data_IF_897801006819
#
_entry.id   IF_897801006819
#
_cell.length_a   1.000
_cell.length_b   1.000
_cell.length_c   1.000
_cell.angle_alpha   90.00
_cell.angle_beta   90.00
_cell.angle_gamma   90.00
#
_symmetry.space_group_name_H-M   'P 1'
#
loop_
_entity.id
_entity.type
_entity.pdbx_description
1 polymer ?
#
# COMPACT_ATOMS: atom_id res chain seq x y z
N UNK A 1 11.87 -8.45 -9.65
CA UNK A 1 10.47 -7.37 -9.63
C UNK A 1 9.48 -8.69 -9.47
N UNK A 2 9.03 -8.75 -8.43
CA UNK A 2 7.93 -9.56 -7.88
C UNK A 2 6.14 -8.70 -7.73
N UNK A 3 5.41 -8.92 -8.91
CA UNK A 3 4.26 -8.69 -9.05
C UNK A 3 3.11 -9.73 -8.15
N UNK A 4 1.84 -9.15 -7.68
CA UNK A 4 1.05 -9.93 -6.58
C UNK A 4 1.92 -10.20 -5.02
N UNK A 5 3.41 -9.66 -4.71
CA UNK A 5 3.54 -10.15 -3.51
C UNK A 5 2.69 -8.93 -2.68
N UNK A 6 1.81 -8.29 -2.89
CA UNK A 6 1.12 -7.73 -1.93
C UNK A 6 -0.20 -8.16 -1.36
N UNK A 7 -0.51 -9.41 -2.18
CA UNK A 7 -1.45 -10.52 -1.10
C UNK A 7 -0.95 -11.43 -0.27
N UNK A 8 0.22 -11.67 -0.81
CA UNK A 8 1.07 -12.63 -0.34
C UNK A 8 1.68 -12.40 1.55
N UNK A 9 1.92 -11.04 1.37
CA UNK A 9 2.52 -10.03 2.72
C UNK A 9 1.45 -10.03 2.96
N UNK A 10 0.59 -9.22 2.93
CA UNK A 10 -0.84 -8.73 3.91
C UNK A 10 -1.37 -9.74 4.50
N UNK A 11 -1.45 -11.26 3.86
CA UNK A 11 -2.05 -12.20 4.59
C UNK A 11 -0.93 -12.86 5.32
N UNK A 12 0.34 -13.10 5.45
CA UNK A 12 1.41 -12.81 6.43
C UNK A 12 1.39 -11.87 8.07
N UNK A 13 1.34 -10.84 7.13
CA UNK A 13 1.00 -10.00 8.10
C UNK A 13 -0.13 -10.19 9.30
N UNK A 14 -1.94 -10.04 8.56
CA UNK A 14 -2.38 -10.32 9.56
C UNK A 14 -2.53 -11.59 10.31
N UNK A 15 -2.07 -12.46 9.97
CA UNK A 15 -1.64 -13.80 10.41
C UNK A 15 -0.55 -13.55 11.66
N UNK A 16 -0.04 -12.90 11.75
CA UNK A 16 1.55 -12.76 12.53
C UNK A 16 1.25 -11.83 13.74
N UNK A 17 0.49 -10.48 13.11
CA UNK A 17 0.54 -9.39 13.56
C UNK A 17 -0.68 -9.17 14.16
N UNK A 18 -1.14 -8.82 15.44
CA UNK A 18 -2.52 -8.74 16.06
C UNK A 18 -2.67 -7.47 17.12
N UNK A 19 -2.10 -6.39 16.94
CA UNK A 19 -1.84 -5.16 16.47
C UNK A 19 -3.28 -4.32 16.36
N UNK A 20 -4.27 -3.54 16.71
CA UNK A 20 -5.39 -2.72 15.90
C UNK A 20 -4.53 -1.92 15.32
N UNK A 21 -5.38 -1.32 13.92
CA UNK A 21 -4.95 -0.21 12.89
C UNK A 21 -3.21 -0.27 12.45
N UNK A 22 -3.50 -1.21 12.26
CA UNK A 22 -2.08 -2.04 11.12
C UNK A 22 -2.69 -1.74 9.83
N UNK A 23 -1.18 -1.00 9.23
CA UNK A 23 -1.59 -0.86 7.67
C UNK A 23 -2.54 -2.27 6.62
N UNK A 24 -1.57 -3.11 7.07
CA UNK A 24 -1.87 -4.54 5.99
C UNK A 24 -3.86 -4.50 6.89
N UNK A 25 -4.57 -4.43 7.51
CA UNK A 25 -5.58 -4.82 8.32
C UNK A 25 -6.58 -3.90 7.62
N UNK A 26 -5.90 -2.34 8.01
CA UNK A 26 -6.71 -0.99 7.14
C UNK A 26 -7.34 -1.47 5.70
N UNK A 27 -5.92 -2.05 5.18
CA UNK A 27 -6.35 -2.36 4.01
C UNK A 27 -7.65 -3.71 3.60
N UNK A 28 -7.34 -4.51 4.48
CA UNK A 28 -7.78 -5.78 4.19
C UNK A 28 -9.42 -5.62 4.56
N UNK A 29 -10.02 -4.76 6.04
CA UNK A 29 -11.36 -4.29 6.41
C UNK A 29 -12.17 -3.15 5.42
N UNK A 30 -10.92 -2.51 4.51
CA UNK A 30 -11.81 -1.83 3.62
C UNK A 30 -12.56 -2.51 2.98
N UNK A 31 -13.73 -1.55 2.96
CA UNK A 31 -15.15 -2.00 2.43
C UNK A 31 -15.06 -0.98 0.87
N UNK A 32 -14.24 0.11 0.66
CA UNK A 32 -14.19 0.80 -0.20
C UNK A 32 -15.02 -0.14 -1.41
N UNK A 33 -15.92 0.74 -2.27
CA UNK A 33 -16.36 0.77 -3.96
C UNK A 33 -17.34 -0.80 -3.81
N UNK A 34 -17.52 -1.41 -2.49
CA UNK A 34 -18.11 -2.20 -2.21
C UNK A 34 -17.49 -3.47 -2.72
N UNK A 35 -16.34 -3.95 -2.64
CA UNK A 35 -15.10 -4.87 -2.57
C UNK A 35 -14.75 -5.66 -1.48
N UNK A 36 -14.30 -6.49 -1.31
CA UNK A 36 -13.76 -6.79 0.49
C UNK A 36 -12.67 -7.89 -0.07
N UNK A 37 -11.91 -7.72 -1.06
CA UNK A 37 -10.66 -8.38 -1.49
C UNK A 37 -9.56 -7.16 -1.81
N UNK A 38 -9.43 -6.22 -1.26
CA UNK A 38 -8.14 -4.96 -0.79
C UNK A 38 -7.07 -5.72 0.17
N UNK A 39 -5.94 -5.33 -0.41
CA UNK A 39 -4.67 -5.86 0.08
C UNK A 39 -3.70 -4.60 -0.33
N UNK A 40 -2.84 -4.53 1.13
CA UNK A 40 -1.72 -3.63 1.39
C UNK A 40 -0.85 -4.29 -0.29
N UNK A 41 -0.36 -3.22 -1.07
CA UNK A 41 0.68 -3.28 -2.09
C UNK A 41 2.09 -3.77 -1.74
N UNK A 42 2.47 -4.28 -2.55
CA UNK A 42 3.93 -4.99 -2.04
C UNK A 42 5.23 -3.17 -2.57
N UNK A 43 6.46 -3.04 -2.38
CA UNK A 43 7.28 -2.33 -2.45
C UNK A 43 7.12 -2.08 -4.45
N UNK A 44 7.48 -3.01 -4.63
CA UNK A 44 7.26 -3.03 -6.08
C UNK A 44 6.45 -2.56 -7.20
N UNK A 45 5.19 -3.46 -6.60
CA UNK A 45 3.84 -2.58 -6.82
C UNK A 45 3.63 -1.66 -6.44
N UNK A 46 4.01 -0.29 -5.46
CA UNK A 46 4.35 1.01 -5.17
C UNK A 46 4.63 1.69 -6.16
N UNK A 47 5.91 0.90 -6.25
CA UNK A 47 6.87 1.65 -7.42
C UNK A 47 6.44 1.43 -9.14
N UNK A 48 5.40 0.48 -9.09
CA UNK A 48 4.78 0.50 -10.04
C UNK A 48 3.48 1.96 -10.65
N UNK A 49 2.70 2.13 -9.61
CA UNK A 49 1.92 2.40 -8.99
C UNK A 49 2.35 3.96 -9.27
N UNK A 50 3.71 4.32 -8.60
CA UNK A 50 4.29 5.85 -8.72
C UNK A 50 4.60 5.89 -10.23
N UNK A 51 4.69 4.84 -11.26
CA UNK A 51 5.75 5.18 -12.36
C UNK A 51 4.18 5.34 -13.10
N UNK A 52 2.99 4.84 -12.91
CA UNK A 52 1.79 5.15 -13.28
C UNK A 52 0.98 6.49 -12.97
N UNK A 53 1.03 7.12 -11.80
CA UNK A 53 0.99 7.87 -11.23
C UNK A 53 -0.30 8.88 -11.54
N UNK A 54 0.13 9.71 -12.64
CA UNK A 54 -0.24 10.79 -13.62
C UNK A 54 -1.19 9.70 -14.07
N UNK A 55 -1.80 8.87 -14.85
CA UNK A 55 -2.59 7.95 -15.32
C UNK A 55 -3.53 7.33 -14.90
N UNK A 56 -3.12 7.01 -13.52
CA UNK A 56 -3.91 6.93 -12.31
C UNK A 56 -5.43 7.89 -11.65
N UNK A 57 -4.07 8.87 -11.17
CA UNK A 57 -4.99 9.77 -10.71
C UNK A 57 -5.82 10.58 -11.74
N UNK A 58 -5.25 10.41 -13.14
CA UNK A 58 -6.60 11.21 -14.31
C UNK A 58 -7.39 10.01 -14.16
N UNK A 59 -7.61 9.12 -14.33
CA UNK A 59 -8.94 7.92 -14.42
C UNK A 59 -9.29 8.35 -12.54
N UNK A 60 -8.84 8.12 -12.03
CA UNK A 60 -9.55 8.56 -10.32
C UNK A 60 -10.07 9.71 -10.16
N UNK A 61 -10.16 10.88 -10.61
CA UNK A 61 -11.07 12.08 -10.89
C UNK A 61 -11.70 11.75 -11.68
N UNK A 62 -11.89 11.15 -13.18
CA UNK A 62 -13.16 11.17 -14.21
C UNK A 62 -13.77 10.40 -13.49
N UNK A 63 -13.28 8.97 -12.72
CA UNK A 63 -14.63 8.44 -12.16
C UNK A 63 -14.73 8.94 -10.55
N UNK A 64 -14.78 10.05 -9.92
CA UNK A 64 -15.61 11.13 -8.98
C UNK A 64 -14.17 10.47 -7.68
N UNK A 65 -13.37 9.66 -7.59
CA UNK A 65 -12.07 9.74 -6.97
C UNK A 65 -11.08 10.94 -6.66
N UNK A 66 -10.47 10.52 -6.06
CA UNK A 66 -9.07 11.46 -5.60
C UNK A 66 -7.54 11.52 -5.52
N UNK A 67 -7.15 12.12 -6.24
CA UNK A 67 -5.49 12.06 -6.29
C UNK A 67 -4.87 11.17 -5.45
N UNK A 68 -3.40 10.66 -5.50
CA UNK A 68 -2.62 10.42 -4.58
C UNK A 68 -2.43 11.57 -4.04
N UNK A 69 -1.67 11.82 -2.41
CA UNK A 69 -1.24 12.26 -1.54
C UNK A 69 0.03 12.19 -2.18
N UNK A 70 1.18 13.73 -2.25
CA UNK A 70 2.66 13.59 -2.73
C UNK A 70 3.22 13.14 -1.22
N UNK A 71 2.83 12.03 -0.55
CA UNK A 71 3.50 11.55 0.94
C UNK A 71 4.07 10.16 0.52
N UNK A 72 3.97 9.81 1.57
CA UNK A 72 4.59 8.12 2.04
C UNK A 72 3.87 7.47 2.48
N UNK A 73 3.80 6.23 1.13
CA UNK A 73 2.88 5.41 1.71
C UNK A 73 3.78 3.44 2.02
N UNK A 74 2.73 3.46 3.42
CA UNK A 74 3.25 1.84 3.88
C UNK A 74 3.37 1.10 2.51
N UNK A 75 4.06 -0.08 2.57
CA UNK A 75 4.08 -1.12 1.40
C UNK A 75 3.87 -2.32 2.93
N UNK A 76 3.60 -3.56 1.92
CA UNK A 76 3.34 -4.68 2.46
C UNK A 76 4.88 -5.52 2.63
N UNK A 77 5.98 -4.73 2.16
CA UNK A 77 7.28 -5.21 2.23
C UNK A 77 8.11 -4.93 3.53
N UNK A 78 8.71 -5.91 4.01
CA UNK A 78 9.40 -6.01 5.46
C UNK A 78 10.87 -5.52 4.96
N UNK A 79 11.11 -4.72 6.33
CA UNK A 79 12.81 -4.89 5.72
C UNK A 79 13.87 -5.24 7.19
N UNK A 80 13.19 -6.45 7.88
CA UNK A 80 13.76 -6.78 9.13
C UNK A 80 13.11 -6.81 10.16
N UNK A 81 13.30 -6.95 11.68
CA UNK A 81 12.22 -7.07 12.74
C UNK A 81 11.85 -5.81 12.59
N UNK A 82 12.40 -4.55 12.75
CA UNK A 82 11.35 -3.30 13.49
C UNK A 82 11.03 -2.21 11.99
N UNK A 83 12.09 -2.49 10.54
CA UNK A 83 11.90 -1.79 9.52
C UNK A 83 11.20 -2.72 8.94
N UNK A 84 9.97 -1.71 7.99
CA UNK A 84 9.69 -1.55 6.58
C UNK A 84 9.32 -0.85 5.34
N UNK A 85 8.89 -1.40 3.96
CA UNK A 85 9.32 -0.23 3.04
C UNK A 85 7.90 0.64 3.06
N UNK A 86 8.88 1.96 2.61
CA UNK A 86 7.68 3.10 2.23
C UNK A 86 7.71 3.42 0.68
N UNK A 87 6.77 3.82 0.00
CA UNK A 87 6.80 4.30 -1.55
C UNK A 87 6.63 6.27 -1.26
N UNK A 88 7.43 7.14 -1.38
CA UNK A 88 7.13 8.19 -1.62
C UNK A 88 6.06 8.77 -3.07
N UNK A 89 5.09 9.22 -3.02
CA UNK A 89 4.45 9.04 -4.30
C UNK A 89 4.58 10.24 -4.73
N UNK A 90 4.91 11.43 -4.71
CA UNK A 90 5.30 12.65 -4.78
C UNK A 90 7.07 12.70 -5.53
N UNK A 91 8.03 12.02 -4.89
CA UNK A 91 9.33 11.91 -5.65
C UNK A 91 9.76 10.59 -5.93
N UNK A 92 9.26 9.65 -5.82
CA UNK A 92 9.37 8.25 -6.26
C UNK A 92 10.43 7.32 -5.29
N UNK A 93 11.15 8.38 -4.29
CA UNK A 93 12.05 7.63 -3.59
C UNK A 93 11.26 6.46 -3.23
N UNK A 94 12.17 5.54 -2.17
CA UNK A 94 12.00 4.36 -1.47
C UNK A 94 12.68 4.30 -0.14
N UNK A 95 12.04 4.41 0.66
CA UNK A 95 12.75 4.57 2.14
C UNK A 95 12.70 3.19 3.41
N UNK A 96 13.12 3.14 4.14
CA UNK A 96 12.60 2.02 5.36
C UNK A 96 12.11 2.83 6.25
N UNK A 97 11.38 2.51 7.24
CA UNK A 97 11.02 3.64 8.38
C UNK A 97 10.75 1.96 9.42
N UNK A 98 10.37 2.93 10.59
CA UNK A 98 10.08 1.85 11.67
C UNK A 98 8.48 1.36 11.68
N UNK A 99 8.46 0.02 12.18
CA UNK A 99 6.81 -0.33 11.64
C UNK A 99 6.40 0.29 12.45
N UNK A 100 6.33 0.91 13.60
CA UNK A 100 5.83 1.38 14.42
C UNK A 100 5.20 2.98 14.18
N UNK A 101 5.94 3.56 12.97
CA UNK A 101 5.83 4.65 12.61
C UNK A 101 4.30 5.00 11.72
N UNK A 102 3.94 6.46 12.04
CA UNK A 102 2.77 7.19 10.98
C UNK A 102 3.34 6.57 9.70
N UNK A 103 2.18 6.41 8.44
CA UNK A 103 2.32 6.60 7.01
C UNK A 103 0.68 6.41 6.51
N UNK A 104 1.00 6.44 5.39
CA UNK A 104 -0.51 7.01 4.58
C UNK A 104 -0.29 5.32 3.83
N UNK A 105 -1.75 4.78 3.86
CA UNK A 105 -1.98 3.96 3.09
C UNK A 105 -3.04 3.39 2.22
N UNK A 106 -2.63 2.94 0.98
CA UNK A 106 -3.53 2.43 -0.04
C UNK A 106 -3.55 1.31 -0.42
N UNK A 107 -4.91 0.71 -0.56
CA UNK A 107 -5.46 -0.50 -0.96
C UNK A 107 -5.32 -0.52 -2.46
N UNK A 108 -4.79 -1.94 -2.42
CA UNK A 108 -5.18 -2.20 -3.94
C UNK A 108 -6.22 -3.70 -4.07
N UNK A 109 -6.07 -4.26 -5.32
CA UNK A 109 -6.73 -5.40 -5.10
C UNK A 109 -6.44 -6.13 -6.66
N UNK A 110 -6.56 -7.34 -6.99
CA UNK A 110 -6.59 -7.79 -8.15
C UNK A 110 -7.36 -8.07 -8.69
N UNK A 111 -7.35 -8.87 -10.43
CA UNK A 111 -8.57 -9.36 -11.40
C UNK A 111 -8.22 -10.27 -11.94
#
# INVERSE_FOLDING_TARGET
MAIYTGQSNTLAIIENCKEPDIAALLCLNSKNQGQDDWVLPSRDELAKMYNLKDMIDSVAVLNGGTVFEEMQYWSSSDDGEIDAWKQNLGTGGQLTNFKEGNGYVRASRYF
#
